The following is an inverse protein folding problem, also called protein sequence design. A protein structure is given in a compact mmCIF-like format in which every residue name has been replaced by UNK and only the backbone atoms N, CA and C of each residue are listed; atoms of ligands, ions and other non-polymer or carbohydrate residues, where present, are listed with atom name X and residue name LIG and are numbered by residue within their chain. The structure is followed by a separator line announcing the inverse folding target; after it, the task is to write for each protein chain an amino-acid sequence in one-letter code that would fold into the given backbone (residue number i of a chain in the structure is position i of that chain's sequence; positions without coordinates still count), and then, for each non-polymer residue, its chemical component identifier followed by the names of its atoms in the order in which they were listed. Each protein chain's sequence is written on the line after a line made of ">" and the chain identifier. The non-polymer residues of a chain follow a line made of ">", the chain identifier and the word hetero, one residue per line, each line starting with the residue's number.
data_IF_847613367382
#
_entry.id   IF_847613367382
#
_cell.length_a   1.000
_cell.length_b   1.000
_cell.length_c   1.000
_cell.angle_alpha   90.00
_cell.angle_beta   90.00
_cell.angle_gamma   90.00
#
_symmetry.space_group_name_H-M   'P 1'
#
loop_
_entity.id
_entity.type
_entity.pdbx_description
1 polymer ?
#
# COMPACT_ATOMS: atom_id res chain seq x y z
N UNK A 1 -44.06 -4.11 -21.52
CA UNK A 1 -43.53 -3.96 -20.06
C UNK A 1 -44.10 -3.14 -18.82
N UNK A 2 -44.02 -3.02 -18.01
CA UNK A 2 -45.19 -2.64 -16.65
C UNK A 2 -44.76 -1.53 -16.48
N UNK A 3 -45.29 -0.20 -16.34
CA UNK A 3 -45.80 0.68 -15.94
C UNK A 3 -44.22 1.24 -15.28
N UNK A 4 -43.69 0.71 -14.56
CA UNK A 4 -42.50 0.63 -13.43
C UNK A 4 -41.32 0.55 -13.84
N UNK A 5 -41.25 -0.59 -15.29
CA UNK A 5 -40.25 -0.60 -16.15
C UNK A 5 -40.15 0.26 -17.05
N UNK A 6 -41.12 1.12 -17.53
CA UNK A 6 -41.06 2.13 -17.94
C UNK A 6 -40.35 3.29 -17.81
N UNK A 7 -40.79 3.38 -16.37
CA UNK A 7 -40.16 5.04 -15.65
C UNK A 7 -38.89 4.60 -14.90
N UNK A 8 -38.52 2.76 -14.88
CA UNK A 8 -37.13 2.86 -14.57
C UNK A 8 -36.04 2.79 -15.39
N UNK A 9 -36.61 2.91 -17.31
CA UNK A 9 -35.44 2.94 -17.91
C UNK A 9 -35.09 4.60 -18.34
N UNK A 10 -36.71 5.17 -18.06
CA UNK A 10 -36.53 6.56 -18.36
C UNK A 10 -35.73 7.40 -17.07
N UNK A 11 -35.56 6.93 -16.14
CA UNK A 11 -34.97 6.79 -15.05
C UNK A 11 -33.36 7.10 -15.23
N UNK A 12 -32.83 5.77 -15.89
CA UNK A 12 -31.62 5.75 -15.89
C UNK A 12 -30.92 6.28 -17.08
N UNK A 13 -31.86 6.79 -17.82
CA UNK A 13 -31.63 7.80 -19.27
C UNK A 13 -31.36 8.96 -18.78
N UNK A 14 -31.78 9.47 -18.00
CA UNK A 14 -32.05 10.79 -17.33
C UNK A 14 -30.79 11.05 -16.54
N UNK A 15 -30.22 10.28 -15.79
CA UNK A 15 -29.08 10.28 -14.55
C UNK A 15 -27.73 9.94 -15.48
N UNK A 16 -27.79 9.61 -16.86
CA UNK A 16 -26.62 9.25 -18.27
C UNK A 16 -26.41 10.67 -18.95
N UNK A 17 -27.52 11.58 -18.81
CA UNK A 17 -27.33 12.64 -19.57
C UNK A 17 -27.12 13.72 -18.66
N UNK A 18 -27.36 13.45 -17.67
CA UNK A 18 -26.67 15.25 -16.77
C UNK A 18 -25.29 14.67 -16.07
N UNK A 19 -24.80 13.79 -16.49
CA UNK A 19 -23.41 13.77 -15.55
C UNK A 19 -22.69 14.02 -16.72
N UNK A 20 -22.48 15.17 -18.02
CA UNK A 20 -21.34 15.04 -18.84
C UNK A 20 -20.92 16.99 -18.83
N UNK A 21 -20.16 16.85 -17.51
CA UNK A 21 -19.17 17.86 -17.78
C UNK A 21 -18.64 18.37 -18.66
N UNK A 22 -18.80 19.67 -19.26
CA UNK A 22 -18.09 20.70 -20.46
C UNK A 22 -16.67 19.87 -20.90
N UNK A 23 -16.50 18.70 -21.64
CA UNK A 23 -15.37 18.20 -22.16
C UNK A 23 -14.87 19.28 -23.58
N UNK A 24 -14.05 20.37 -23.48
CA UNK A 24 -13.44 20.70 -24.44
C UNK A 24 -12.75 22.08 -23.97
N UNK A 25 -12.38 22.96 -24.87
CA UNK A 25 -11.66 24.27 -25.09
C UNK A 25 -11.67 24.64 -26.22
N UNK A 26 -11.53 26.46 -25.90
CA UNK A 26 -12.01 27.41 -26.90
C UNK A 26 -10.51 27.49 -27.31
N UNK A 27 -10.79 27.20 -29.27
CA UNK A 27 -9.53 27.55 -29.96
C UNK A 27 -10.34 28.74 -31.06
N UNK A 28 -9.24 29.41 -31.19
CA UNK A 28 -9.22 30.49 -31.91
C UNK A 28 -8.19 31.03 -33.17
N UNK A 29 -7.94 31.17 -34.71
CA UNK A 29 -7.25 31.43 -35.34
C UNK A 29 -7.76 32.41 -36.40
N UNK A 30 -6.69 32.84 -37.19
CA UNK A 30 -6.60 33.88 -38.37
C UNK A 30 -6.60 32.63 -39.64
N UNK A 31 -7.31 32.90 -40.14
CA UNK A 31 -6.71 32.18 -41.85
C UNK A 31 -6.39 32.73 -42.86
N UNK A 32 -5.03 32.78 -44.12
CA UNK A 32 -4.63 33.42 -44.59
C UNK A 32 -4.50 32.46 -45.89
N UNK A 33 -4.40 33.47 -46.99
CA UNK A 33 -3.83 32.28 -48.44
C UNK A 33 -2.38 32.26 -47.99
N UNK A 34 -1.38 31.76 -48.81
CA UNK A 34 -0.06 31.90 -49.51
C UNK A 34 0.60 33.48 -49.75
N UNK A 35 -0.30 34.17 -50.47
CA UNK A 35 0.00 35.81 -50.42
C UNK A 35 -0.46 36.42 -49.30
N UNK A 36 -0.38 36.39 -48.18
CA UNK A 36 -0.76 36.68 -46.75
C UNK A 36 -2.04 37.29 -46.47
N UNK A 37 -2.77 37.50 -47.30
CA UNK A 37 -4.32 38.13 -47.38
C UNK A 37 -4.85 36.89 -46.85
N UNK A 38 -5.85 37.48 -46.26
CA UNK A 38 -7.17 36.62 -44.83
C UNK A 38 -8.11 36.15 -45.85
N UNK A 39 -8.38 35.28 -45.20
CA UNK A 39 -9.34 34.20 -46.14
C UNK A 39 -10.86 35.01 -45.39
N UNK A 40 -11.32 35.62 -45.64
CA UNK A 40 -12.29 37.05 -45.06
C UNK A 40 -13.64 35.65 -45.97
N UNK A 41 -14.84 35.85 -44.87
CA UNK A 41 -16.19 35.40 -45.06
C UNK A 41 -16.45 33.76 -46.24
N UNK A 42 -15.25 33.32 -45.56
CA UNK A 42 -14.99 31.64 -46.60
C UNK A 42 -15.63 30.55 -45.69
N UNK A 43 -16.42 29.78 -46.39
CA UNK A 43 -16.57 28.14 -45.81
C UNK A 43 -15.91 27.31 -45.81
N UNK A 44 -14.92 27.27 -44.71
CA UNK A 44 -13.94 26.01 -44.26
C UNK A 44 -13.92 25.48 -43.39
N UNK A 45 -13.69 24.27 -43.85
CA UNK A 45 -13.88 22.81 -42.95
C UNK A 45 -12.14 22.91 -42.33
N UNK A 46 -12.02 22.89 -40.39
CA UNK A 46 -10.86 22.44 -39.60
C UNK A 46 -10.87 21.53 -39.06
N UNK A 47 -9.90 20.28 -39.45
CA UNK A 47 -9.67 18.94 -38.85
C UNK A 47 -8.79 19.44 -37.78
N UNK A 48 -9.59 18.88 -36.75
CA UNK A 48 -8.67 18.99 -35.43
C UNK A 48 -7.97 17.90 -34.33
N UNK A 49 -6.50 17.83 -34.43
CA UNK A 49 -6.23 16.30 -33.85
C UNK A 49 -5.46 16.05 -33.08
N UNK A 50 -5.13 15.77 -31.85
CA UNK A 50 -4.29 15.54 -30.75
C UNK A 50 -3.69 14.16 -30.57
N UNK A 51 -2.50 14.80 -31.12
CA UNK A 51 -1.53 13.56 -31.21
C UNK A 51 -0.11 13.52 -30.08
N UNK A 52 0.86 12.75 -30.16
CA UNK A 52 2.18 12.29 -29.73
C UNK A 52 2.81 13.72 -30.76
N UNK A 53 4.34 13.81 -30.62
CA UNK A 53 5.20 14.49 -30.70
C UNK A 53 5.50 14.29 -32.62
N UNK A 54 5.57 12.85 -32.79
CA UNK A 54 5.84 12.34 -34.25
C UNK A 54 4.51 12.58 -34.36
N UNK A 55 3.10 12.63 -34.16
CA UNK A 55 2.18 12.43 -34.81
C UNK A 55 1.60 11.34 -35.75
N UNK A 56 2.19 9.76 -35.02
CA UNK A 56 2.56 8.98 -35.43
C UNK A 56 0.78 8.24 -34.71
N UNK A 57 0.48 9.04 -33.54
CA UNK A 57 -0.65 8.59 -32.77
C UNK A 57 -1.22 9.69 -32.27
N UNK A 58 -2.85 9.63 -32.74
CA UNK A 58 -3.33 10.01 -32.91
C UNK A 58 -4.66 9.91 -31.64
N UNK A 59 -4.83 10.84 -30.90
CA UNK A 59 -5.62 10.43 -29.33
C UNK A 59 -6.95 10.65 -29.61
N UNK A 60 -7.61 11.67 -30.37
CA UNK A 60 -8.23 12.56 -30.42
C UNK A 60 -8.50 12.84 -31.90
N UNK A 61 -9.75 12.71 -33.03
CA UNK A 61 -9.42 14.17 -34.21
C UNK A 61 -11.01 14.51 -34.32
N UNK A 62 -11.44 15.72 -34.82
CA UNK A 62 -12.92 16.16 -34.85
C UNK A 62 -12.70 17.17 -36.22
N UNK A 63 -13.94 17.42 -36.70
CA UNK A 63 -13.84 17.98 -37.75
C UNK A 63 -14.76 19.29 -37.18
N UNK A 64 -14.87 20.68 -38.01
CA UNK A 64 -15.91 21.42 -37.71
C UNK A 64 -15.75 22.60 -38.84
N UNK A 65 -16.94 22.62 -39.33
CA UNK A 65 -17.19 23.43 -40.83
C UNK A 65 -17.59 24.61 -40.72
N UNK A 66 -17.29 25.56 -40.71
CA UNK A 66 -17.00 27.01 -39.75
C UNK A 66 -17.05 28.21 -41.31
N UNK A 67 -17.84 29.12 -41.07
CA UNK A 67 -17.26 30.59 -42.13
C UNK A 67 -16.72 31.24 -41.32
N UNK A 68 -15.35 31.74 -42.22
CA UNK A 68 -14.36 32.80 -41.45
C UNK A 68 -15.39 34.05 -41.14
N UNK A 69 -14.90 34.83 -40.59
CA UNK A 69 -15.25 36.77 -40.27
C UNK A 69 -14.71 37.28 -41.38
N UNK A 70 -15.29 38.47 -41.36
CA UNK A 70 -14.40 39.95 -42.25
C UNK A 70 -12.71 39.81 -42.17
N UNK A 71 -12.18 39.36 -41.61
CA UNK A 71 -10.69 39.08 -41.19
C UNK A 71 -10.23 37.95 -41.27
N UNK A 72 -11.16 37.39 -41.44
CA UNK A 72 -10.49 35.88 -41.72
C UNK A 72 -10.56 35.09 -40.35
N UNK A 73 -11.12 35.51 -39.37
CA UNK A 73 -11.08 34.28 -38.26
C UNK A 73 -11.79 33.69 -37.72
N UNK A 74 -11.48 32.31 -37.48
CA UNK A 74 -12.05 30.74 -36.91
C UNK A 74 -12.43 31.29 -35.41
N UNK A 75 -13.69 30.90 -34.83
CA UNK A 75 -13.37 30.76 -33.66
C UNK A 75 -14.55 29.34 -33.12
N UNK A 76 -13.82 28.43 -32.47
CA UNK A 76 -14.21 26.97 -32.16
C UNK A 76 -14.34 26.46 -30.77
N UNK A 77 -15.15 25.66 -30.29
CA UNK A 77 -14.60 24.71 -28.99
C UNK A 77 -13.79 22.91 -29.47
N UNK A 78 -13.11 23.11 -29.23
CA UNK A 78 -12.48 21.82 -29.31
C UNK A 78 -12.64 20.38 -28.61
N UNK A 79 -13.11 19.55 -29.00
CA UNK A 79 -14.42 18.55 -28.01
C UNK A 79 -15.21 18.69 -28.30
N UNK A 80 -16.00 19.73 -29.06
CA UNK A 80 -17.84 19.86 -29.53
C UNK A 80 -17.64 19.61 -31.31
N UNK A 81 -16.89 19.37 -32.07
CA UNK A 81 -16.93 19.30 -33.14
C UNK A 81 -17.36 17.73 -33.42
N UNK A 82 -17.41 17.52 -34.75
CA UNK A 82 -17.45 16.17 -35.26
C UNK A 82 -17.11 14.98 -35.08
N UNK A 83 -16.87 14.02 -34.52
CA UNK A 83 -15.75 13.00 -34.06
C UNK A 83 -15.46 12.21 -35.32
N UNK A 84 -13.78 12.38 -36.05
CA UNK A 84 -13.15 11.85 -36.88
C UNK A 84 -12.68 10.35 -36.66
N UNK A 85 -11.69 10.72 -35.24
CA UNK A 85 -11.69 9.58 -34.67
C UNK A 85 -11.03 9.87 -33.17
N UNK A 86 -10.46 8.65 -32.48
CA UNK A 86 -10.18 8.64 -31.12
C UNK A 86 -11.08 8.93 -30.57
N UNK A 87 -11.21 9.37 -28.86
CA UNK A 87 -12.18 10.04 -28.35
C UNK A 87 -11.50 10.81 -26.69
N UNK A 88 -12.19 12.11 -26.62
CA UNK A 88 -11.68 13.43 -25.58
C UNK A 88 -11.08 12.79 -24.65
N UNK A 89 -11.53 11.92 -24.18
CA UNK A 89 -11.53 11.47 -22.78
C UNK A 89 -10.65 10.16 -22.53
N UNK A 90 -9.64 9.94 -23.67
CA UNK A 90 -8.63 8.74 -23.96
C UNK A 90 -7.80 9.79 -24.09
N UNK A 91 -7.18 10.55 -24.04
CA UNK A 91 -6.25 11.98 -24.45
C UNK A 91 -5.14 11.59 -23.51
N UNK A 92 -4.15 11.49 -23.44
CA UNK A 92 -3.24 11.18 -22.05
C UNK A 92 -2.89 12.88 -21.61
N UNK A 93 -3.76 13.44 -21.12
CA UNK A 93 -3.34 14.22 -20.29
C UNK A 93 -2.32 14.87 -19.54
N UNK A 94 -2.48 14.19 -18.20
CA UNK A 94 -1.79 13.78 -16.98
C UNK A 94 -0.31 13.66 -16.95
N UNK A 95 -0.11 13.01 -18.29
CA UNK A 95 1.35 12.85 -18.61
C UNK A 95 2.22 13.67 -19.48
N UNK A 96 1.04 14.54 -20.11
CA UNK A 96 1.36 16.04 -21.18
C UNK A 96 2.06 15.14 -21.92
N UNK A 97 2.64 15.63 -22.71
CA UNK A 97 3.22 15.43 -24.34
C UNK A 97 2.68 15.63 -25.44
N UNK A 98 1.08 15.71 -25.40
CA UNK A 98 0.33 16.26 -26.24
C UNK A 98 0.05 16.92 -27.25
N UNK A 99 -0.06 17.22 -28.67
CA UNK A 99 0.49 18.82 -29.24
C UNK A 99 -0.88 18.36 -30.02
N UNK A 100 -1.31 19.36 -30.49
CA UNK A 100 -2.33 19.94 -31.32
C UNK A 100 -2.06 20.12 -32.67
N UNK A 101 -2.48 19.29 -34.00
CA UNK A 101 -2.11 18.90 -35.19
C UNK A 101 -3.46 19.99 -35.63
N UNK A 102 -3.65 21.15 -36.71
CA UNK A 102 -3.87 21.99 -37.21
C UNK A 102 -4.42 21.52 -38.95
N UNK A 103 -5.35 21.19 -39.27
CA UNK A 103 -5.71 21.36 -41.12
C UNK A 103 -6.93 22.18 -41.42
N UNK A 104 -6.15 22.35 -42.63
CA UNK A 104 -7.61 23.23 -43.06
C UNK A 104 -7.99 23.01 -44.92
N UNK A 105 -9.53 23.18 -45.29
CA UNK A 105 -9.69 22.43 -46.18
C UNK A 105 -10.65 23.35 -46.53
N UNK A 106 -10.46 24.34 -47.98
CA UNK A 106 -11.11 24.96 -48.62
C UNK A 106 -12.50 24.24 -49.42
N UNK A 107 -12.21 23.10 -49.73
CA UNK A 107 -13.35 22.34 -50.60
C UNK A 107 -14.21 21.31 -49.95
N UNK A 108 -13.75 20.85 -48.75
CA UNK A 108 -13.80 19.67 -47.68
C UNK A 108 -13.32 18.59 -47.47
N UNK A 109 -12.50 18.08 -49.01
CA UNK A 109 -12.03 17.18 -49.00
C UNK A 109 -10.58 17.18 -48.65
N UNK A 110 -9.74 17.83 -49.67
CA UNK A 110 -8.48 18.16 -49.38
C UNK A 110 -7.87 19.03 -48.06
N UNK A 111 -7.24 18.56 -47.16
CA UNK A 111 -6.37 19.11 -45.55
C UNK A 111 -5.28 19.50 -46.02
N UNK A 112 -4.90 20.64 -46.22
CA UNK A 112 -3.39 21.36 -45.78
C UNK A 112 -3.20 21.48 -43.97
N UNK A 113 -1.72 20.69 -43.81
CA UNK A 113 -1.79 21.10 -42.61
C UNK A 113 -0.88 22.68 -42.23
N UNK A 114 -1.60 23.02 -41.43
CA UNK A 114 -1.50 24.17 -41.19
C UNK A 114 -0.43 24.61 -39.99
N UNK A 115 -0.18 23.41 -39.15
CA UNK A 115 0.83 23.10 -38.07
C UNK A 115 0.72 22.35 -37.08
N UNK A 116 1.30 21.58 -36.24
CA UNK A 116 1.45 21.06 -35.21
C UNK A 116 2.32 21.78 -33.89
N UNK A 117 1.25 21.90 -32.57
CA UNK A 117 1.89 23.00 -31.38
C UNK A 117 1.89 22.32 -30.30
N UNK A 118 2.69 21.90 -29.52
CA UNK A 118 2.72 21.62 -28.14
C UNK A 118 1.82 21.76 -27.29
N UNK A 119 0.68 21.10 -26.68
CA UNK A 119 -0.48 21.70 -26.00
C UNK A 119 0.62 22.43 -24.50
N UNK A 120 0.64 23.10 -24.12
CA UNK A 120 0.91 23.61 -22.54
C UNK A 120 -0.31 23.85 -21.46
N UNK A 121 -0.01 22.99 -19.98
CA UNK A 121 -1.32 22.89 -19.43
C UNK A 121 -1.66 24.44 -18.96
N UNK A 122 -2.81 24.75 -19.19
CA UNK A 122 -3.53 25.99 -18.25
C UNK A 122 -3.43 26.20 -17.43
N UNK A 123 -3.40 27.46 -16.59
CA UNK A 123 -3.11 28.07 -15.27
C UNK A 123 -4.21 27.29 -14.95
N UNK A 124 -5.18 27.42 -14.77
CA UNK A 124 -6.57 26.88 -13.99
C UNK A 124 -7.04 24.86 -14.25
N UNK A 125 -5.71 24.59 -15.28
CA UNK A 125 -5.91 22.89 -15.14
C UNK A 125 -5.03 22.24 -14.30
N UNK A 126 -3.67 22.96 -14.12
CA UNK A 126 -2.89 22.95 -12.93
C UNK A 126 -3.21 23.39 -11.44
N UNK A 127 -4.46 24.16 -11.27
CA UNK A 127 -5.23 24.03 -10.54
C UNK A 127 -6.16 23.13 -10.14
N UNK A 128 -6.80 22.76 -11.07
CA UNK A 128 -7.89 21.68 -10.82
C UNK A 128 -6.93 20.01 -10.72
N UNK A 129 -5.94 19.94 -11.49
CA UNK A 129 -4.94 18.85 -10.59
C UNK A 129 -5.17 18.44 -9.77
N UNK A 130 -4.53 19.43 -9.10
CA UNK A 130 -4.15 19.59 -7.69
C UNK A 130 -5.25 19.15 -6.29
N UNK A 131 -6.43 19.29 -6.88
CA UNK A 131 -7.36 19.53 -6.25
C UNK A 131 -8.59 17.87 -6.43
N UNK A 132 -8.04 17.52 -7.35
CA UNK A 132 -9.09 16.40 -8.15
C UNK A 132 -8.49 15.26 -7.46
N UNK A 133 -7.50 14.86 -6.78
CA UNK A 133 -7.34 13.55 -5.63
C UNK A 133 -7.94 13.65 -4.65
N UNK A 134 -9.14 13.53 -4.73
CA UNK A 134 -10.13 13.12 -4.05
C UNK A 134 -9.71 11.19 -3.68
N UNK A 135 -8.88 11.42 -2.40
CA UNK A 135 -8.73 10.19 -2.11
C UNK A 135 -7.38 9.77 -2.06
N UNK A 136 -6.37 10.47 -2.52
CA UNK A 136 -5.09 10.17 -1.82
C UNK A 136 -4.53 11.19 -0.87
N UNK A 137 -4.27 9.77 0.11
CA UNK A 137 -3.36 10.41 1.22
C UNK A 137 -2.24 10.60 1.16
N UNK A 138 -2.07 12.63 0.81
CA UNK A 138 -0.44 13.12 0.53
C UNK A 138 0.10 12.81 1.57
N UNK A 139 1.25 12.56 2.25
CA UNK A 139 2.44 12.26 2.94
C UNK A 139 3.94 12.15 2.24
N UNK A 140 4.84 12.51 2.74
CA UNK A 140 6.42 12.82 2.15
C UNK A 140 6.80 11.64 3.05
N UNK A 141 6.61 10.37 2.99
CA UNK A 141 7.32 9.38 3.52
C UNK A 141 8.20 9.24 2.90
N UNK A 142 9.10 9.45 3.78
CA UNK A 142 10.52 9.12 4.20
C UNK A 142 10.82 7.19 4.40
N UNK A 143 11.41 6.65 3.87
CA UNK A 143 11.71 4.97 4.76
C UNK A 143 12.26 5.26 6.18
N UNK A 144 10.88 4.89 6.68
CA UNK A 144 11.55 4.86 8.40
C UNK A 144 10.56 5.93 8.73
N UNK A 145 10.03 6.95 8.64
CA UNK A 145 9.21 7.56 8.95
C UNK A 145 8.06 7.66 8.80
N UNK A 146 7.04 7.62 9.78
CA UNK A 146 5.37 7.61 9.57
C UNK A 146 5.54 8.79 9.01
N UNK A 147 3.97 8.79 7.66
CA UNK A 147 3.64 9.98 7.23
C UNK A 147 2.85 10.77 8.42
N UNK A 148 3.08 12.02 8.97
CA UNK A 148 2.76 12.45 10.19
C UNK A 148 1.68 13.31 9.02
N UNK A 149 0.18 13.19 8.75
CA UNK A 149 -0.79 14.37 8.36
C UNK A 149 -0.60 15.46 8.94
N UNK A 150 -0.67 16.82 8.08
CA UNK A 150 -0.26 18.14 8.52
C UNK A 150 -1.50 18.92 8.05
N UNK A 151 -2.35 18.14 7.25
CA UNK A 151 -3.39 19.43 6.41
C UNK A 151 -4.51 19.77 7.91
N UNK A 152 -5.41 20.10 7.23
CA UNK A 152 -6.70 20.68 7.59
C UNK A 152 -8.19 19.71 7.83
N UNK A 153 -8.15 19.21 6.32
CA UNK A 153 -9.17 18.48 6.43
C UNK A 153 -9.52 17.13 6.88
N UNK A 154 -8.82 16.54 8.11
CA UNK A 154 -8.67 14.96 8.47
C UNK A 154 -8.43 13.96 7.41
N UNK A 155 -7.95 12.77 7.81
CA UNK A 155 -7.87 11.69 7.42
C UNK A 155 -9.02 10.38 7.39
N UNK A 156 -10.04 10.29 6.36
CA UNK A 156 -11.13 9.35 6.50
C UNK A 156 -10.58 8.37 5.83
N UNK A 157 -11.24 7.01 5.88
CA UNK A 157 -11.36 6.10 5.39
C UNK A 157 -9.95 4.69 5.92
N UNK A 158 -9.81 5.26 6.83
CA UNK A 158 -8.81 4.20 7.38
C UNK A 158 -9.37 2.88 8.45
N UNK A 159 -10.08 2.13 7.89
CA UNK A 159 -10.81 1.06 8.38
C UNK A 159 -10.62 0.36 9.73
N UNK A 160 -8.91 0.57 10.53
CA UNK A 160 -8.92 -0.15 11.48
C UNK A 160 -8.19 0.68 12.56
N UNK A 161 -8.04 1.93 11.90
CA UNK A 161 -6.98 2.98 12.96
C UNK A 161 -8.02 4.89 12.45
N UNK A 162 -8.46 4.28 14.10
CA UNK A 162 -9.25 5.82 14.23
C UNK A 162 -8.60 7.13 14.99
N UNK A 163 -8.73 8.42 15.10
CA UNK A 163 -8.01 9.15 15.72
C UNK A 163 -9.15 10.14 16.14
N UNK A 164 -10.12 9.52 17.29
CA UNK A 164 -10.62 10.43 17.94
C UNK A 164 -10.27 10.34 19.43
N UNK A 165 -9.96 11.42 19.91
CA UNK A 165 -8.91 12.01 21.07
C UNK A 165 -7.81 11.30 21.52
N UNK A 166 -7.84 9.98 20.93
CA UNK A 166 -7.00 8.79 21.22
C UNK A 166 -6.80 7.96 19.89
N UNK A 167 -5.60 7.44 19.99
CA UNK A 167 -5.34 6.08 18.78
C UNK A 167 -5.97 4.99 19.14
N UNK A 168 -7.16 4.82 18.50
CA UNK A 168 -7.80 3.30 18.33
C UNK A 168 -7.11 2.39 17.21
N UNK A 169 -6.28 1.04 17.77
CA UNK A 169 -6.42 -0.09 16.81
C UNK A 169 -7.31 -0.87 16.80
N UNK A 170 -8.13 -1.04 15.72
CA UNK A 170 -9.48 -2.26 16.14
C UNK A 170 -9.07 -3.11 15.00
N UNK A 171 -8.77 -4.59 15.45
CA UNK A 171 -9.17 -5.83 14.96
C UNK A 171 -9.88 -6.35 13.99
N UNK A 172 -9.86 -6.72 12.68
CA UNK A 172 -10.89 -6.87 11.41
C UNK A 172 -12.14 -8.00 12.06
N UNK A 173 -12.67 -7.61 11.51
CA UNK A 173 -13.86 -8.62 12.63
C UNK A 173 -14.35 -9.74 11.57
N UNK A 174 -13.66 -9.75 10.64
CA UNK A 174 -13.70 -10.92 9.47
C UNK A 174 -12.41 -11.89 9.78
N UNK A 175 -11.19 -11.22 10.64
CA UNK A 175 -9.52 -11.64 10.76
C UNK A 175 -10.02 -13.20 11.66
N UNK A 176 -9.50 -14.24 11.37
CA UNK A 176 -8.94 -15.68 12.37
C UNK A 176 -8.91 -14.93 13.31
N UNK A 177 -8.63 -15.75 14.76
CA UNK A 177 -8.16 -16.05 15.82
C UNK A 177 -6.73 -15.82 16.10
N UNK A 178 -6.01 -16.14 14.87
CA UNK A 178 -4.47 -15.86 14.84
C UNK A 178 -4.07 -14.71 14.16
N UNK A 179 -5.10 -13.96 13.57
CA UNK A 179 -4.77 -12.72 12.93
C UNK A 179 -4.48 -11.74 13.52
N UNK A 180 -3.20 -10.90 13.33
CA UNK A 180 -2.58 -10.22 14.44
C UNK A 180 -3.25 -8.70 14.31
N UNK A 181 -4.16 -8.16 15.19
CA UNK A 181 -4.47 -6.71 15.32
C UNK A 181 -3.23 -5.58 15.33
N UNK A 182 -1.72 -6.00 16.19
CA UNK A 182 -1.12 -5.21 16.13
C UNK A 182 0.92 -5.79 16.78
N UNK A 183 1.25 -6.00 15.70
CA UNK A 183 2.30 -6.58 16.47
C UNK A 183 3.61 -5.55 16.14
N UNK A 184 4.56 -5.70 17.10
CA UNK A 184 6.18 -5.13 17.19
C UNK A 184 7.29 -5.84 16.62
N UNK A 185 7.85 -5.66 15.95
CA UNK A 185 8.53 -6.89 15.19
C UNK A 185 10.20 -6.50 15.44
N UNK A 186 10.96 -7.15 15.77
CA UNK A 186 12.45 -6.69 15.48
C UNK A 186 13.08 -6.74 14.39
N UNK A 187 14.32 -6.32 14.29
CA UNK A 187 15.33 -6.15 12.68
C UNK A 187 14.99 -7.54 11.52
N UNK A 188 14.88 -8.74 12.40
CA UNK A 188 14.57 -9.73 11.36
C UNK A 188 12.83 -10.41 11.49
N UNK A 189 12.09 -9.30 11.23
CA UNK A 189 10.71 -9.51 11.14
C UNK A 189 10.21 -10.91 11.92
N UNK A 190 11.24 -10.92 13.47
CA UNK A 190 10.52 -11.94 14.46
C UNK A 190 9.71 -10.73 15.36
N UNK A 191 8.38 -11.64 15.42
CA UNK A 191 7.56 -10.83 16.44
C UNK A 191 7.79 -10.66 17.99
N UNK A 192 7.90 -9.49 18.55
CA UNK A 192 8.36 -9.49 20.03
C UNK A 192 7.31 -9.05 20.92
N UNK A 193 5.82 -8.86 20.38
CA UNK A 193 4.74 -8.07 21.13
C UNK A 193 3.96 -8.06 20.06
N UNK A 194 2.66 -9.69 20.28
CA UNK A 194 1.91 -9.59 19.28
C UNK A 194 0.42 -9.34 19.87
N UNK A 195 -0.46 -8.33 19.28
CA UNK A 195 -1.88 -8.52 19.75
C UNK A 195 -3.27 -8.92 18.87
N UNK A 196 -3.66 -10.30 19.23
CA UNK A 196 -4.21 -11.41 18.62
C UNK A 196 -5.95 -10.78 19.30
N UNK A 197 -6.67 -11.50 17.89
CA UNK A 197 -8.73 -11.52 18.29
C UNK A 197 -8.75 -12.31 19.90
N UNK A 198 -7.50 -13.54 20.17
CA UNK A 198 -7.88 -14.15 21.31
C UNK A 198 -7.07 -13.78 22.44
N UNK A 199 -5.95 -12.55 22.11
CA UNK A 199 -5.06 -12.84 23.52
C UNK A 199 -3.41 -11.54 23.23
N UNK A 200 -2.88 -11.83 23.73
CA UNK A 200 -1.53 -10.97 23.46
C UNK A 200 -0.15 -12.11 23.88
N UNK A 201 0.53 -11.77 23.06
CA UNK A 201 2.15 -12.68 22.86
C UNK A 201 3.00 -11.67 23.30
N UNK A 202 3.97 -12.25 24.37
CA UNK A 202 5.16 -11.76 24.07
C UNK A 202 6.53 -12.52 24.36
N UNK A 203 7.02 -12.47 23.35
CA UNK A 203 8.52 -13.17 22.66
C UNK A 203 9.33 -12.46 23.11
N UNK A 204 10.54 -12.44 24.17
CA UNK A 204 11.74 -12.41 24.31
C UNK A 204 13.17 -13.30 23.45
N UNK A 205 13.68 -12.84 22.88
CA UNK A 205 14.69 -13.73 22.00
C UNK A 205 15.77 -14.34 23.50
N UNK A 206 15.53 -15.33 23.33
CA UNK A 206 16.59 -16.07 24.36
C UNK A 206 18.27 -15.93 23.58
N UNK A 207 19.10 -15.57 24.01
CA UNK A 207 20.31 -15.87 23.30
C UNK A 207 20.68 -17.19 23.56
N UNK A 208 21.01 -17.53 22.15
CA UNK A 208 21.10 -19.11 21.89
C UNK A 208 22.11 -19.40 23.30
N UNK A 209 21.58 -20.66 23.86
CA UNK A 209 22.28 -21.09 25.11
C UNK A 209 24.08 -21.25 24.68
N UNK A 210 25.30 -20.59 24.67
CA UNK A 210 26.00 -20.76 24.73
C UNK A 210 26.89 -21.79 25.09
N UNK A 211 26.56 -23.16 24.30
CA UNK A 211 27.22 -24.36 24.62
C UNK A 211 28.93 -24.37 24.90
N UNK A 212 28.96 -25.10 26.16
CA UNK A 212 30.02 -25.39 26.45
C UNK A 212 30.80 -25.92 25.23
N UNK A 213 32.20 -25.39 25.40
CA UNK A 213 32.98 -25.06 24.35
C UNK A 213 33.00 -26.58 23.28
N UNK A 214 32.91 -27.99 23.97
CA UNK A 214 33.22 -29.26 23.41
C UNK A 214 32.07 -29.87 23.67
N UNK A 215 31.03 -30.36 23.10
CA UNK A 215 30.02 -31.74 22.78
C UNK A 215 30.57 -33.07 22.94
N UNK A 216 30.25 -33.51 23.66
CA UNK A 216 30.16 -34.78 23.69
C UNK A 216 30.66 -35.36 22.25
N UNK A 217 31.82 -36.86 22.33
CA UNK A 217 32.08 -37.38 20.89
C UNK A 217 30.89 -38.25 20.23
N UNK A 218 30.46 -38.19 18.97
CA UNK A 218 29.51 -38.27 18.36
C UNK A 218 29.46 -39.11 17.34
N UNK A 219 29.79 -40.40 17.24
CA UNK A 219 29.82 -41.46 16.40
C UNK A 219 28.95 -41.73 15.42
N UNK A 220 28.38 -41.61 14.16
CA UNK A 220 26.97 -41.72 13.62
C UNK A 220 26.27 -41.13 14.06
N UNK A 221 25.93 -39.80 14.02
CA UNK A 221 24.62 -38.89 14.09
C UNK A 221 24.71 -37.50 13.21
N UNK A 222 24.02 -37.63 12.29
CA UNK A 222 23.78 -36.23 10.96
C UNK A 222 22.76 -35.22 11.81
N UNK A 223 22.83 -35.01 13.21
CA UNK A 223 22.22 -34.43 13.67
C UNK A 223 21.53 -32.64 13.28
N UNK A 224 20.64 -32.58 12.26
CA UNK A 224 20.50 -31.28 12.46
C UNK A 224 19.70 -30.71 13.10
N UNK A 225 19.71 -30.05 14.30
CA UNK A 225 19.35 -29.93 15.15
C UNK A 225 19.40 -28.58 15.30
N UNK A 226 17.95 -27.90 14.78
CA UNK A 226 17.72 -26.64 14.29
C UNK A 226 17.40 -25.65 15.61
N UNK A 227 17.89 -25.12 16.32
CA UNK A 227 17.81 -23.89 17.35
C UNK A 227 16.78 -24.35 18.25
N UNK A 228 16.22 -23.66 19.60
CA UNK A 228 15.35 -23.22 20.28
C UNK A 228 14.63 -22.47 19.76
N UNK A 229 13.38 -22.73 19.20
CA UNK A 229 12.47 -22.15 18.87
C UNK A 229 11.97 -20.62 20.16
N UNK A 230 11.24 -19.81 19.75
CA UNK A 230 10.79 -18.25 20.68
C UNK A 230 10.76 -19.44 22.22
N UNK A 231 10.83 -19.16 23.26
CA UNK A 231 10.47 -19.39 24.67
C UNK A 231 9.16 -18.19 24.81
N UNK A 232 8.26 -18.96 25.22
CA UNK A 232 7.16 -18.26 26.04
C UNK A 232 7.58 -18.11 27.41
N UNK A 233 7.54 -16.65 27.48
CA UNK A 233 7.83 -16.63 29.09
C UNK A 233 6.77 -15.75 29.97
N UNK A 234 5.37 -15.24 29.22
CA UNK A 234 4.12 -14.53 30.15
C UNK A 234 3.40 -15.49 28.89
N UNK A 235 2.24 -16.78 29.34
CA UNK A 235 1.02 -16.60 28.96
C UNK A 235 -0.49 -16.10 30.28
N UNK A 236 -1.23 -15.33 29.76
CA UNK A 236 -2.82 -15.35 30.67
C UNK A 236 -3.47 -15.57 29.66
N UNK A 237 -4.26 -16.38 30.15
CA UNK A 237 -5.56 -17.06 29.74
C UNK A 237 -6.76 -16.47 30.80
N UNK A 238 -7.95 -16.94 30.23
CA UNK A 238 -9.18 -16.42 31.42
C UNK A 238 -8.97 -17.06 32.21
N UNK A 239 -8.38 -18.66 32.45
CA UNK A 239 -8.28 -19.32 33.80
C UNK A 239 -7.16 -19.07 34.34
N UNK A 240 -6.12 -18.88 33.70
CA UNK A 240 -4.69 -18.72 34.08
C UNK A 240 -3.90 -17.77 33.62
N UNK A 241 -2.92 -17.29 34.76
CA UNK A 241 -1.54 -16.39 34.61
C UNK A 241 -0.47 -17.32 34.34
N UNK A 242 0.32 -17.66 33.56
CA UNK A 242 1.49 -18.43 33.85
C UNK A 242 3.09 -17.20 33.08
N UNK A 243 4.12 -17.62 34.27
CA UNK A 243 5.08 -16.61 34.38
C UNK A 243 6.38 -18.38 34.30
N UNK A 244 6.84 -18.02 32.94
CA UNK A 244 8.10 -19.51 32.97
C UNK A 244 9.06 -18.13 33.33
N UNK A 245 10.06 -18.80 34.36
CA UNK A 245 11.15 -17.63 34.57
C UNK A 245 12.42 -19.53 34.24
N UNK A 246 13.07 -18.64 33.57
CA UNK A 246 14.55 -19.44 32.82
C UNK A 246 15.71 -19.83 33.58
N UNK A 247 15.01 -20.85 34.63
CA UNK A 247 16.37 -21.39 35.02
C UNK A 247 17.60 -21.59 34.24
N UNK A 248 19.13 -20.92 35.07
CA UNK A 248 20.40 -20.91 34.72
C UNK A 248 20.35 -22.36 34.39
N UNK A 249 20.47 -23.78 33.89
CA UNK A 249 20.79 -25.14 34.21
C UNK A 249 22.41 -25.05 34.04
N UNK A 250 22.68 -25.31 35.08
CA UNK A 250 24.42 -25.25 35.33
C UNK A 250 24.88 -26.41 34.78
N UNK A 251 24.90 -26.95 33.67
CA UNK A 251 25.62 -27.64 33.16
C UNK A 251 27.30 -27.80 32.95
N UNK A 252 28.04 -28.54 34.02
CA UNK A 252 29.48 -28.65 34.55
C UNK A 252 29.96 -28.79 33.30
N UNK A 253 31.55 -28.08 33.37
CA UNK A 253 32.36 -27.22 32.01
C UNK A 253 32.72 -28.31 31.00
N UNK A 254 32.69 -29.94 31.29
CA UNK A 254 32.82 -30.76 30.76
C UNK A 254 31.43 -32.14 31.03
N UNK A 255 31.49 -32.51 29.88
CA UNK A 255 30.52 -33.73 29.57
C UNK A 255 31.10 -34.94 30.18
N UNK A 256 31.00 -35.76 30.95
CA UNK A 256 31.24 -36.98 31.40
C UNK A 256 30.91 -37.66 30.19
N UNK A 257 31.72 -38.85 30.13
CA UNK A 257 32.17 -40.26 29.12
C UNK A 257 31.27 -41.50 30.21
N UNK A 258 30.61 -42.15 30.02
CA UNK A 258 30.33 -43.47 30.59
C UNK A 258 29.89 -44.83 29.49
N UNK A 259 30.64 -45.65 29.63
CA UNK A 259 30.94 -46.90 29.51
C UNK A 259 30.14 -47.82 30.36
N UNK A 260 29.10 -48.70 30.43
CA UNK A 260 28.61 -49.81 30.98
C UNK A 260 28.22 -48.98 32.72
N UNK A 261 27.01 -48.34 32.33
CA UNK A 261 26.34 -48.18 33.78
C UNK A 261 24.93 -47.82 33.84
N UNK A 262 24.12 -48.68 34.23
CA UNK A 262 22.88 -48.52 34.35
C UNK A 262 22.30 -47.62 35.64
N UNK A 263 22.27 -46.10 34.84
CA UNK A 263 22.15 -45.06 36.21
C UNK A 263 20.74 -44.34 35.71
N UNK A 264 19.40 -44.53 36.48
CA UNK A 264 18.20 -43.75 36.87
C UNK A 264 18.43 -42.20 36.81
N UNK A 265 19.03 -41.84 36.07
CA UNK A 265 19.77 -40.38 35.74
C UNK A 265 18.86 -39.08 35.06
N UNK A 266 17.60 -39.67 35.44
CA UNK A 266 16.63 -38.90 35.08
C UNK A 266 16.91 -37.39 35.14
N UNK A 267 17.06 -36.26 33.99
CA UNK A 267 17.01 -34.87 33.75
C UNK A 267 16.03 -34.31 35.10
N UNK A 268 15.81 -34.50 36.14
CA UNK A 268 14.89 -33.51 36.53
C UNK A 268 15.12 -32.28 36.37
N UNK A 269 13.88 -31.88 35.43
CA UNK A 269 13.79 -30.79 35.35
C UNK A 269 12.45 -30.28 36.62
N UNK A 270 12.90 -30.04 37.60
CA UNK A 270 11.97 -29.38 38.91
C UNK A 270 11.43 -28.33 38.68
N UNK A 271 10.14 -28.23 37.75
CA UNK A 271 8.97 -27.67 37.97
C UNK A 271 9.20 -27.11 39.19
N UNK A 272 9.57 -25.75 39.88
CA UNK A 272 9.79 -25.08 40.99
C UNK A 272 8.52 -23.74 40.94
N UNK A 273 7.98 -23.66 41.97
CA UNK A 273 7.10 -22.75 42.24
C UNK A 273 7.38 -21.86 42.40
N UNK A 274 8.47 -20.56 42.01
CA UNK A 274 8.72 -19.07 42.67
C UNK A 274 8.27 -18.42 43.45
N UNK A 275 6.93 -18.58 43.17
CA UNK A 275 5.84 -17.32 43.61
C UNK A 275 4.26 -18.49 43.57
N UNK A 276 4.07 -18.43 44.88
CA UNK A 276 2.89 -18.63 45.24
C UNK A 276 1.67 -17.66 46.03
N UNK A 277 0.71 -17.63 45.01
CA UNK A 277 -0.14 -16.37 45.67
C UNK A 277 -1.50 -17.15 46.10
N UNK A 278 -2.52 -16.98 47.05
CA UNK A 278 -3.34 -17.76 47.70
C UNK A 278 -4.11 -16.63 48.52
N UNK A 279 -5.35 -15.94 48.62
CA UNK A 279 -6.37 -15.19 49.32
C UNK A 279 -5.64 -15.00 50.48
N UNK A 280 -5.19 -16.01 51.03
CA UNK A 280 -4.77 -15.84 52.51
C UNK A 280 -3.03 -15.74 52.74
N UNK A 281 -2.27 -15.62 51.58
CA UNK A 281 -0.60 -15.38 51.95
C UNK A 281 -0.37 -15.51 50.49
N UNK A 282 0.76 -14.77 49.96
CA UNK A 282 1.63 -15.02 49.13
C UNK A 282 3.21 -15.39 49.74
N UNK A 283 3.77 -16.36 48.84
CA UNK A 283 5.11 -16.91 48.80
C UNK A 283 6.02 -16.58 48.04
N UNK A 284 7.29 -16.51 48.18
CA UNK A 284 8.28 -16.27 47.73
C UNK A 284 9.73 -16.56 47.60
N UNK A 285 9.91 -17.82 46.72
CA UNK A 285 10.78 -18.82 46.56
C UNK A 285 12.34 -18.71 46.59
N UNK A 286 13.02 -17.87 47.06
CA UNK A 286 14.42 -17.01 46.52
C UNK A 286 15.60 -18.32 46.15
N UNK A 287 15.73 -19.03 46.83
CA UNK A 287 16.89 -20.48 46.32
C UNK A 287 16.46 -21.29 46.87
N UNK A 288 16.10 -22.69 46.22
CA UNK A 288 16.85 -23.76 46.12
C UNK A 288 17.94 -24.11 45.21
N UNK A 289 18.63 -24.06 45.85
CA UNK A 289 20.39 -24.59 45.16
C UNK A 289 20.86 -25.70 44.59
N UNK A 290 20.13 -26.78 43.55
CA UNK A 290 20.78 -28.11 43.60
C UNK A 290 22.18 -28.16 42.99
N UNK A 291 22.96 -27.77 43.94
CA UNK A 291 24.41 -27.39 43.95
C UNK A 291 25.33 -28.44 44.09
N UNK A 292 25.09 -29.69 42.62
CA UNK A 292 26.46 -30.31 42.59
C UNK A 292 27.53 -30.18 42.43
N UNK A 293 28.29 -30.49 43.41
CA UNK A 293 29.61 -29.86 43.64
C UNK A 293 30.93 -30.36 42.26
N UNK A 294 31.37 -29.57 42.17
CA UNK A 294 32.26 -29.00 41.02
C UNK A 294 33.46 -30.31 40.69
N UNK A 295 33.03 -31.25 40.76
CA UNK A 295 34.06 -32.59 40.34
C UNK A 295 32.50 -33.76 40.33
N UNK A 296 32.16 -34.00 38.96
CA UNK A 296 31.66 -35.31 38.72
C UNK A 296 32.63 -36.65 39.15
N UNK A 297 31.88 -37.58 39.33
CA UNK A 297 32.76 -38.56 39.64
C UNK A 297 33.24 -39.56 38.74
N UNK A 298 34.93 -40.31 39.24
CA UNK A 298 35.52 -40.85 38.79
C UNK A 298 34.57 -42.36 38.53
N UNK A 299 34.34 -42.92 37.02
CA UNK A 299 34.27 -44.15 36.96
C UNK A 299 34.74 -45.14 36.17
N UNK A 300 35.31 -45.90 36.36
CA UNK A 300 36.46 -46.62 35.71
C UNK A 300 36.22 -47.03 34.16
#
# INVERSE_FOLDING_TARGET
>A
MNKLQVLLLFMVVVIATAAQQPTGFSYQAVLRNSSGQVLANQNVTLRLSLTNEAGSTVYYAESHAVQTDSRGVVTLEIGKGTVVSGSFSQVPWPTGGVFLKVELSTNGSDYLTMGTQRMLAVPYARYADSTNLAGVVKGTGEVGSVAVWSGPETVTGLPNLNFANSLVVQGNPTGNPDDPIFEVKNSKGEVLFGVYQEGVRINIPDSAITKGAKGGFAVGGLTNQTKAGPVEYLRITPDSARVYVKQKAWKGAKGGFAVGGLTNQTKTVVAQDLLFINPDSARIYINENPGKGAKGGFAV
#
